data_IF_617990717019
#
_entry.id   IF_617990717019
#
_cell.length_a   1.000
_cell.length_b   1.000
_cell.length_c   1.000
_cell.angle_alpha   90.00
_cell.angle_beta   90.00
_cell.angle_gamma   90.00
#
_symmetry.space_group_name_H-M   'P 1'
#
loop_
_entity.id
_entity.type
_entity.pdbx_description
1 polymer ?
#
# COMPACT_ATOMS: atom_id res chain seq x y z
N UNK A 1 -9.67 -14.03 -8.25
CA UNK A 1 -9.68 -13.70 -9.35
C UNK A 1 -8.39 -12.72 -9.16
N UNK A 2 -7.75 -13.28 -10.26
CA UNK A 2 -6.07 -11.92 -10.54
C UNK A 2 -6.18 -10.63 -10.30
N UNK A 3 -5.44 -9.98 -9.49
CA UNK A 3 -5.52 -8.57 -10.09
C UNK A 3 -3.90 -8.65 -9.78
N UNK A 4 -3.17 -7.02 -10.36
CA UNK A 4 -2.60 -6.55 -10.55
C UNK A 4 -2.09 -5.15 -9.82
N UNK A 5 -1.50 -5.36 -8.61
CA UNK A 5 -1.08 -4.47 -7.40
C UNK A 5 0.14 -3.87 -7.82
N UNK A 6 0.66 -3.24 -6.96
CA UNK A 6 1.66 -2.60 -6.60
C UNK A 6 2.25 -3.10 -4.72
N UNK A 7 2.85 -3.84 -4.52
CA UNK A 7 3.14 -4.69 -3.13
C UNK A 7 4.32 -4.22 -2.54
N UNK A 8 4.25 -3.44 -1.22
CA UNK A 8 5.19 -2.59 -0.18
C UNK A 8 5.67 -3.41 1.00
N UNK A 9 6.89 -3.94 0.79
CA UNK A 9 7.13 -5.12 1.61
C UNK A 9 8.20 -4.17 2.20
N UNK A 10 7.71 -3.32 3.63
CA UNK A 10 8.52 -2.41 4.39
C UNK A 10 9.16 -3.21 5.40
N UNK A 11 8.91 -4.65 6.42
CA UNK A 11 8.73 -5.30 7.34
C UNK A 11 10.28 -5.72 6.40
N UNK A 12 10.23 -6.52 5.40
CA UNK A 12 11.51 -7.12 4.82
C UNK A 12 12.37 -6.45 4.20
N UNK A 13 12.05 -4.43 4.56
CA UNK A 13 13.13 -4.13 3.82
C UNK A 13 13.26 -3.96 2.14
N UNK A 14 12.47 -4.58 1.43
CA UNK A 14 12.41 -4.73 0.18
C UNK A 14 11.21 -3.19 -0.63
N UNK A 15 12.44 -3.23 -2.20
CA UNK A 15 11.55 -2.28 -2.44
C UNK A 15 10.40 -2.55 -3.46
N UNK A 16 9.58 -1.37 -3.83
CA UNK A 16 8.28 -1.41 -4.04
C UNK A 16 8.27 -2.99 -5.45
N UNK A 17 7.69 -3.53 -5.78
CA UNK A 17 7.20 -4.51 -6.53
C UNK A 17 6.11 -4.79 -7.27
N UNK A 18 6.16 -4.64 -8.48
CA UNK A 18 4.16 -5.26 -9.38
C UNK A 18 3.87 -6.59 -9.07
N UNK A 19 2.98 -7.07 -8.78
CA UNK A 19 3.11 -8.51 -8.55
C UNK A 19 1.35 -8.50 -9.01
N UNK A 20 0.95 -9.85 -9.39
CA UNK A 20 -0.01 -10.22 -9.57
C UNK A 20 -0.34 -11.16 -8.18
N UNK A 21 -1.93 -11.17 -7.76
CA UNK A 21 -2.15 -11.78 -6.65
C UNK A 21 -3.42 -12.31 -6.49
N UNK A 22 -3.61 -13.59 -6.35
CA UNK A 22 -5.40 -13.54 -6.03
C UNK A 22 -6.13 -12.73 -5.05
N UNK A 23 -7.44 -12.04 -5.69
CA UNK A 23 -8.21 -11.27 -4.86
C UNK A 23 -8.76 -12.30 -3.52
N UNK A 24 -8.54 -12.22 -2.29
CA UNK A 24 -8.81 -13.23 -1.61
C UNK A 24 -7.84 -12.77 0.07
N UNK A 25 -8.36 -13.28 0.87
CA UNK A 25 -8.50 -12.51 2.33
C UNK A 25 -7.11 -13.31 2.59
N UNK A 26 -7.04 -14.66 2.76
CA UNK A 26 -5.25 -15.36 3.17
C UNK A 26 -4.53 -14.82 2.29
N UNK A 27 -4.64 -14.12 0.98
CA UNK A 27 -2.91 -13.84 0.44
C UNK A 27 -3.03 -12.66 1.04
N UNK A 28 -4.39 -11.73 1.11
CA UNK A 28 -3.66 -10.36 1.71
C UNK A 28 -3.32 -11.21 2.90
N UNK A 29 -3.67 -11.45 4.17
CA UNK A 29 -3.08 -11.85 5.50
C UNK A 29 -1.62 -12.32 5.60
N UNK A 30 -1.35 -12.60 4.20
CA UNK A 30 0.20 -13.32 4.04
C UNK A 30 1.08 -12.64 3.87
N UNK A 31 0.29 -11.38 2.86
CA UNK A 31 1.52 -10.42 2.35
C UNK A 31 1.88 -9.18 3.27
N UNK A 32 0.30 -9.29 3.89
CA UNK A 32 0.66 -8.14 4.73
C UNK A 32 1.19 -8.61 6.35
N UNK A 33 1.38 -9.78 6.86
CA UNK A 33 1.45 -10.65 7.89
C UNK A 33 1.20 -10.01 9.29
N UNK A 34 -0.40 -10.17 8.75
CA UNK A 34 -1.38 -9.49 10.02
C UNK A 34 -2.78 -10.75 10.10
N UNK A 35 -3.42 -10.02 10.85
CA UNK A 35 -4.54 -10.90 10.96
C UNK A 35 -5.75 -10.47 11.15
N UNK A 36 -5.94 -8.68 11.40
CA UNK A 36 -6.95 -7.92 10.91
C UNK A 36 -6.15 -7.22 9.47
N UNK A 37 -6.95 -6.77 8.99
CA UNK A 37 -6.75 -6.01 7.60
C UNK A 37 -7.76 -4.69 7.54
N UNK A 38 -7.54 -3.54 6.97
CA UNK A 38 -8.37 -2.56 6.55
C UNK A 38 -7.50 -1.90 5.02
N UNK A 39 -8.85 -1.60 4.45
CA UNK A 39 -9.33 -1.04 3.09
C UNK A 39 -9.32 0.40 3.50
N UNK A 40 -8.08 1.35 3.15
CA UNK A 40 -8.41 2.72 3.24
C UNK A 40 -8.19 3.18 1.61
N UNK A 41 -9.20 4.24 1.21
CA UNK A 41 -8.67 5.33 0.36
C UNK A 41 -7.99 6.66 0.41
N UNK A 42 -6.76 6.54 -0.67
CA UNK A 42 -5.55 7.65 -0.56
C UNK A 42 -5.39 8.24 -1.85
N UNK A 43 -5.08 9.61 -2.22
CA UNK A 43 -4.56 10.00 -2.66
C UNK A 43 -3.34 9.95 -3.17
N UNK A 44 -2.51 9.05 -5.01
CA UNK A 44 -1.31 9.32 -5.06
C UNK A 44 -0.89 9.90 -5.81
N UNK A 45 -0.55 11.61 -6.37
CA UNK A 45 -0.44 12.05 -7.33
C UNK A 45 -1.57 12.21 -8.01
N UNK A 46 -2.82 12.82 -7.19
CA UNK A 46 -3.95 13.37 -7.83
C UNK A 46 -4.79 12.24 -8.17
N UNK A 47 -4.28 11.01 -8.27
CA UNK A 47 -5.39 10.24 -8.57
C UNK A 47 -5.68 8.79 -7.23
N UNK A 48 -6.60 8.31 -7.55
CA UNK A 48 -7.52 7.74 -5.83
C UNK A 48 -7.48 6.44 -6.22
N UNK A 49 -6.45 5.67 -4.65
CA UNK A 49 -6.14 4.58 -4.90
C UNK A 49 -6.76 3.38 -3.67
N UNK A 50 -7.00 2.40 -3.55
CA UNK A 50 -7.64 1.15 -2.60
C UNK A 50 -6.28 0.90 -2.17
N UNK A 51 -6.04 1.51 -0.88
CA UNK A 51 -4.51 0.78 -0.02
C UNK A 51 -5.22 -0.24 1.16
N UNK A 52 -4.50 -1.66 0.58
CA UNK A 52 -5.01 -2.58 1.64
C UNK A 52 -3.96 -2.92 2.79
N UNK A 53 -3.90 -2.53 3.92
CA UNK A 53 -3.24 -2.38 5.22
C UNK A 53 -3.38 -3.20 6.66
N UNK A 54 -2.41 -3.03 7.27
CA UNK A 54 -2.70 -3.95 8.03
C UNK A 54 -2.63 -3.20 9.51
N UNK A 55 -4.07 -3.06 10.03
CA UNK A 55 -4.61 -2.56 11.24
C UNK A 55 -4.31 -2.75 12.48
N UNK A 56 -3.71 -3.78 12.39
CA UNK A 56 -2.40 -4.07 14.06
C UNK A 56 -1.54 -3.51 13.74
N UNK A 57 -0.73 -3.17 12.86
CA UNK A 57 0.59 -2.59 13.05
C UNK A 57 0.38 -1.17 13.66
N UNK A 58 -0.35 -0.81 13.83
CA UNK A 58 -0.20 0.86 14.86
C UNK A 58 -0.32 0.23 16.31
N UNK A 59 -0.52 -0.91 16.81
CA UNK A 59 -0.49 -1.25 17.96
C UNK A 59 0.64 -1.96 18.74
N UNK A 60 1.45 -2.20 17.60
CA UNK A 60 2.79 -2.74 18.04
C UNK A 60 3.82 -1.86 18.82
N UNK A 61 4.87 -2.28 19.96
CA UNK A 61 5.52 -1.55 19.96
C UNK A 61 6.67 -0.47 19.82
N UNK A 62 6.64 -0.73 18.55
CA UNK A 62 7.62 -0.28 17.57
C UNK A 62 6.72 -0.27 15.77
N UNK A 63 6.18 0.50 15.81
CA UNK A 63 5.59 0.90 14.52
C UNK A 63 6.49 1.02 13.18
N UNK A 64 6.04 0.00 12.23
CA UNK A 64 7.21 0.25 10.94
C UNK A 64 5.94 1.56 10.25
N UNK A 65 6.23 2.86 10.40
CA UNK A 65 5.66 3.39 9.36
C UNK A 65 5.75 3.09 8.19
N UNK A 66 5.29 3.10 7.07
CA UNK A 66 4.96 2.68 5.00
C UNK A 66 4.67 3.83 4.43
N UNK A 67 3.48 4.52 4.81
CA UNK A 67 3.41 5.26 4.35
C UNK A 67 2.44 6.70 5.04
N UNK A 68 3.12 7.62 4.83
CA UNK A 68 2.46 9.27 5.47
C UNK A 68 1.51 9.96 4.32
N UNK A 69 0.40 10.61 4.45
CA UNK A 69 -0.39 11.60 3.97
C UNK A 69 0.16 12.83 3.87
N UNK A 70 0.60 13.71 3.01
CA UNK A 70 0.65 14.98 3.50
C UNK A 70 -0.60 15.60 3.53
N UNK A 71 -1.74 15.58 3.26
CA UNK A 71 -3.56 15.65 3.65
C UNK A 71 -3.25 15.71 5.02
N UNK A 72 -4.12 17.01 5.19
CA UNK A 72 -4.46 17.52 7.13
C UNK A 72 -5.37 16.01 7.46
N UNK A 73 -4.48 15.83 9.02
CA UNK A 73 -5.44 14.64 9.02
C UNK A 73 -5.62 13.05 8.86
N UNK A 74 -4.56 13.17 7.57
CA UNK A 74 -4.68 12.10 7.74
C UNK A 74 -3.80 10.74 8.23
N UNK A 75 -3.99 10.02 8.68
CA UNK A 75 -3.13 9.48 9.80
C UNK A 75 -2.33 8.09 8.75
N UNK A 76 -0.98 7.84 9.38
CA UNK A 76 0.07 7.02 8.93
C UNK A 76 -0.88 6.13 8.70
N UNK A 77 0.43 4.95 7.84
CA UNK A 77 -0.32 3.59 7.62
C UNK A 77 1.06 2.48 8.19
N UNK A 78 1.05 1.74 8.50
CA UNK A 78 1.95 1.22 9.30
C UNK A 78 1.95 -0.08 8.62
N UNK A 79 3.16 -0.88 8.79
CA UNK A 79 3.12 -2.50 8.32
C UNK A 79 3.65 -2.32 6.69
N UNK A 80 3.19 -3.42 5.91
CA UNK A 80 3.20 -4.04 4.61
C UNK A 80 2.59 -3.29 3.92
N UNK A 81 2.43 -2.85 2.36
CA UNK A 81 0.95 -2.34 1.60
C UNK A 81 0.66 -3.04 0.22
N UNK A 82 -0.36 -3.30 0.21
CA UNK A 82 -0.96 -4.01 -1.09
C UNK A 82 -2.01 -2.44 -1.52
N UNK A 83 -1.32 -2.05 -2.90
CA UNK A 83 -2.20 -0.91 -3.29
C UNK A 83 -2.90 -1.48 -4.81
N UNK A 84 -3.95 -1.01 -5.22
CA UNK A 84 -4.77 -1.20 -6.23
C UNK A 84 -5.78 -0.44 -6.77
N UNK A 85 -6.19 -0.32 -7.90
CA UNK A 85 -7.04 0.57 -8.50
C UNK A 85 -8.44 0.85 -7.50
N UNK A 86 -8.65 2.25 -7.17
CA UNK A 86 -9.85 2.42 -6.40
C UNK A 86 -11.31 2.33 -6.92
N UNK A 87 -11.71 1.22 -6.94
CA UNK A 87 -13.30 1.11 -7.34
C UNK A 87 -13.99 0.77 -5.89
N UNK A 88 -14.25 1.11 -4.71
CA UNK A 88 -14.74 0.87 -3.88
C UNK A 88 -16.34 0.26 -3.88
N UNK A 89 -16.60 -1.08 -3.19
CA UNK A 89 -16.06 -2.16 -2.55
C UNK A 89 -15.09 -3.11 -3.26
N UNK A 90 -15.08 -2.97 -4.38
CA UNK A 90 -14.64 -3.75 -5.11
C UNK A 90 -12.70 -4.13 -5.56
N UNK A 91 -12.32 -4.73 -5.44
CA UNK A 91 -10.28 -4.29 -6.20
C UNK A 91 -10.20 -4.65 -7.20
N UNK A 92 -9.45 -3.57 -8.06
CA UNK A 92 -9.70 -3.62 -9.14
C UNK A 92 -8.27 -3.72 -9.66
N UNK A 93 -7.64 -4.69 -11.04
CA UNK A 93 -6.41 -4.67 -10.93
C UNK A 93 -5.59 -2.78 -11.93
N UNK A 94 -4.39 -2.92 -11.15
CA UNK A 94 -4.04 -1.72 -11.70
C UNK A 94 -3.41 -1.69 -13.64
N UNK A 95 -3.68 -1.12 -13.98
CA UNK A 95 -3.25 -0.80 -15.44
C UNK A 95 -1.66 -0.85 -15.57
N UNK A 96 -0.92 -1.49 -16.88
CA UNK A 96 0.66 -1.37 -16.59
C UNK A 96 1.39 -0.40 -16.21
N UNK A 97 0.97 0.83 -17.56
CA UNK A 97 1.49 2.01 -17.02
C UNK A 97 1.20 3.35 -16.01
N UNK A 98 0.05 2.72 -14.99
CA UNK A 98 -0.39 2.89 -13.67
C UNK A 98 0.54 2.45 -12.64
N UNK A 99 0.68 1.16 -12.76
CA UNK A 99 1.34 0.34 -11.84
C UNK A 99 2.92 0.68 -11.55
N UNK A 100 3.53 0.84 -12.97
CA UNK A 100 5.00 1.09 -13.60
C UNK A 100 4.91 2.57 -12.24
N UNK A 101 4.27 3.28 -13.17
CA UNK A 101 4.24 5.06 -12.04
C UNK A 101 4.31 5.06 -10.63
N UNK A 102 3.22 3.87 -9.76
CA UNK A 102 3.05 4.10 -8.52
C UNK A 102 4.51 3.06 -7.94
N UNK A 103 5.11 2.03 -8.75
CA UNK A 103 5.97 1.50 -8.25
C UNK A 103 7.37 2.80 -8.64
N UNK A 104 7.67 2.89 -9.21
CA UNK A 104 8.57 4.01 -9.61
C UNK A 104 8.30 5.20 -8.75
N UNK A 105 7.03 5.61 -8.29
CA UNK A 105 6.97 7.31 -7.48
C UNK A 105 7.47 6.53 -5.86
N UNK A 106 6.87 5.33 -5.90
CA UNK A 106 7.09 5.02 -4.12
C UNK A 106 8.44 4.27 -4.15
N UNK A 107 9.60 3.82 -5.12
CA UNK A 107 10.45 4.07 -5.40
C UNK A 107 11.61 5.39 -5.02
N UNK A 108 10.87 6.45 -5.78
CA UNK A 108 11.45 7.93 -5.37
C UNK A 108 11.56 9.07 -4.73
N UNK A 109 10.54 8.29 -3.49
CA UNK A 109 10.22 9.47 -2.71
C UNK A 109 11.14 9.58 -1.21
N UNK A 110 12.57 8.92 -2.08
CA UNK A 110 13.30 8.59 -1.30
C UNK A 110 14.26 10.11 -0.35
N UNK A 111 13.90 9.76 0.89
CA UNK A 111 15.46 10.38 2.01
C UNK A 111 15.37 9.81 2.76
N UNK A 112 16.00 8.88 3.47
CA UNK A 112 16.47 8.32 4.39
C UNK A 112 16.07 7.26 4.90
N UNK A 113 14.43 6.67 4.66
CA UNK A 113 14.29 5.74 4.87
C UNK A 113 12.60 5.51 4.73
N UNK A 114 12.45 4.21 4.02
CA UNK A 114 10.86 3.56 3.63
C UNK A 114 10.02 4.18 3.53
N UNK A 115 9.67 5.37 3.36
CA UNK A 115 7.91 5.69 3.75
C UNK A 115 7.94 5.96 2.67
N UNK A 116 6.34 5.70 2.25
CA UNK A 116 5.50 6.25 0.75
C UNK A 116 5.33 7.75 1.28
N UNK A 117 5.38 8.43 0.62
CA UNK A 117 4.81 9.91 0.86
C UNK A 117 3.34 10.52 0.10
N UNK A 118 2.22 10.31 0.39
CA UNK A 118 1.29 10.34 -0.39
C UNK A 118 1.19 11.97 -0.47
N UNK A 119 0.43 12.60 -1.51
CA UNK A 119 0.64 13.67 -2.24
C UNK A 119 -1.12 13.88 -2.47
N UNK A 120 -1.36 15.36 -2.13
CA UNK A 120 -2.44 15.52 -3.06
C UNK A 120 -1.62 15.53 -4.52
#
# INVERSE_FOLDING_TARGET
>A
MKIKVVYYNVIDRKNPEIIEIEDDIEVFHKLLKCDCIDIVTRDIYNQRYSIIVDDEGALKEKPIVSAISLSKGACPLFGNLIICKSNPPELESLDDDVAKFICDFAFAQWIGGKILVMTR
#
